data_IF_978340045153
#
_entry.id   IF_978340045153
#
_cell.length_a   1.000
_cell.length_b   1.000
_cell.length_c   1.000
_cell.angle_alpha   90.00
_cell.angle_beta   90.00
_cell.angle_gamma   90.00
#
_symmetry.space_group_name_H-M   'P 1'
#
loop_
_entity.id
_entity.type
_entity.pdbx_description
1 polymer ?
#
# COMPACT_ATOMS: atom_id res chain seq x y z
N UNK A 1 1.12 12.49 -1.55
CA UNK A 1 -0.36 13.05 -2.92
C UNK A 1 -1.30 13.77 -1.89
N UNK A 2 -1.30 14.74 -2.07
CA UNK A 2 -2.73 15.61 -1.31
C UNK A 2 -3.39 16.28 -2.11
N UNK A 3 -3.44 16.27 -3.35
CA UNK A 3 -4.01 17.14 -4.40
C UNK A 3 -4.69 16.52 -5.99
N UNK A 4 -5.85 16.97 -5.95
CA UNK A 4 -6.90 16.33 -7.17
C UNK A 4 -6.20 16.56 -8.70
N UNK A 5 -5.35 18.14 -8.44
CA UNK A 5 -4.57 18.04 -9.56
C UNK A 5 -3.73 16.97 -10.33
N UNK A 6 -4.47 16.23 -11.42
CA UNK A 6 -3.63 14.86 -12.31
C UNK A 6 -2.06 15.48 -12.76
N UNK A 7 -1.99 16.56 -12.91
CA UNK A 7 -0.85 16.66 -13.65
C UNK A 7 0.30 17.14 -13.04
N UNK A 8 0.09 17.42 -11.38
CA UNK A 8 0.87 18.19 -9.89
C UNK A 8 0.94 16.07 -9.41
N UNK A 9 0.07 15.10 -9.23
CA UNK A 9 0.23 13.49 -8.92
C UNK A 9 1.43 13.03 -10.35
N UNK A 10 0.95 13.28 -11.57
CA UNK A 10 1.62 12.70 -12.68
C UNK A 10 3.49 13.23 -12.16
N UNK A 11 3.44 14.53 -11.81
CA UNK A 11 4.89 15.06 -11.82
C UNK A 11 5.73 14.30 -10.85
N UNK A 12 4.84 14.30 -9.71
CA UNK A 12 5.29 13.74 -8.44
C UNK A 12 6.03 11.97 -8.76
N UNK A 13 4.65 11.11 -9.32
CA UNK A 13 4.97 10.17 -9.66
C UNK A 13 6.41 9.64 -10.34
N UNK A 14 6.62 10.55 -11.42
CA UNK A 14 7.35 10.58 -12.28
C UNK A 14 8.84 11.08 -11.57
N UNK A 15 9.13 11.78 -10.46
CA UNK A 15 10.00 12.08 -10.16
C UNK A 15 10.48 11.27 -8.89
N UNK A 16 9.70 10.08 -8.09
CA UNK A 16 9.31 9.10 -7.56
C UNK A 16 10.17 7.70 -8.67
N UNK A 17 9.54 7.61 -9.60
CA UNK A 17 9.95 6.71 -10.77
C UNK A 17 11.56 7.19 -10.82
N UNK A 18 12.06 8.55 -11.27
CA UNK A 18 13.21 8.40 -11.51
C UNK A 18 14.65 8.08 -10.26
N UNK A 19 13.59 8.38 -9.50
CA UNK A 19 14.59 7.90 -7.96
C UNK A 19 15.07 6.23 -8.12
N UNK A 20 13.49 5.86 -8.20
CA UNK A 20 13.91 4.33 -7.86
C UNK A 20 14.81 3.57 -9.83
N UNK A 21 14.51 4.47 -10.42
CA UNK A 21 15.12 3.95 -11.71
C UNK A 21 16.74 3.53 -11.39
N UNK A 22 17.05 5.22 -10.76
CA UNK A 22 18.57 5.73 -10.44
C UNK A 22 19.14 4.78 -9.57
N UNK A 23 18.13 4.58 -9.01
CA UNK A 23 18.96 3.31 -7.69
C UNK A 23 19.07 1.97 -8.16
N UNK A 24 18.27 1.75 -8.99
CA UNK A 24 18.86 0.06 -9.70
C UNK A 24 19.60 0.20 -10.53
N UNK A 25 19.74 1.18 -11.21
CA UNK A 25 20.68 0.99 -12.13
C UNK A 25 22.70 0.84 -11.63
N UNK A 26 23.05 -0.32 -11.59
CA UNK A 26 24.41 -0.78 -11.51
C UNK A 26 24.74 -0.73 -12.68
N UNK A 27 25.58 0.23 -13.40
CA UNK A 27 26.59 0.69 -14.61
C UNK A 27 27.42 -0.64 -14.04
N UNK A 28 27.78 -1.91 -14.95
CA UNK A 28 28.73 -2.65 -14.86
C UNK A 28 29.48 -2.42 -15.75
N UNK A 29 30.79 -1.53 -15.63
CA UNK A 29 31.68 -1.01 -16.44
C UNK A 29 32.81 -0.69 -15.72
N UNK A 30 33.10 -0.69 -14.66
CA UNK A 30 33.78 -0.42 -14.02
C UNK A 30 34.96 -0.80 -12.78
N UNK A 31 35.57 -1.95 -12.70
CA UNK A 31 35.63 -2.70 -11.76
C UNK A 31 36.39 -2.48 -10.23
N UNK A 32 36.74 -1.63 -10.18
CA UNK A 32 38.24 -1.59 -9.22
C UNK A 32 37.13 -0.48 -8.01
N UNK A 33 36.39 0.30 -7.65
CA UNK A 33 35.55 1.15 -6.88
C UNK A 33 34.08 0.06 -6.49
N UNK A 34 33.44 -1.05 -6.85
CA UNK A 34 32.54 -1.34 -7.06
C UNK A 34 31.74 -1.77 -5.86
N UNK A 35 32.47 -2.39 -4.64
CA UNK A 35 31.35 -3.13 -3.37
C UNK A 35 31.34 -1.91 -2.69
N UNK A 36 31.95 -1.13 -2.26
CA UNK A 36 31.74 0.46 -2.02
C UNK A 36 30.42 1.02 -1.91
N UNK A 37 30.13 1.32 -4.13
CA UNK A 37 29.47 1.88 -4.77
C UNK A 37 28.59 1.36 -4.45
N UNK A 38 28.28 -0.25 -4.81
CA UNK A 38 27.36 -0.97 -4.91
C UNK A 38 26.30 -1.10 -3.89
N UNK A 39 26.93 -1.71 -2.12
CA UNK A 39 26.77 -1.25 -1.09
C UNK A 39 26.17 -0.51 -0.93
N UNK A 40 26.76 0.97 -1.06
CA UNK A 40 25.64 2.45 -1.35
C UNK A 40 24.85 2.57 -1.78
N UNK A 41 24.79 2.42 -2.88
CA UNK A 41 23.43 2.15 -3.95
C UNK A 41 22.45 0.99 -3.51
N UNK A 42 22.64 -0.21 -3.21
CA UNK A 42 22.02 -1.20 -2.18
C UNK A 42 21.25 -0.13 -1.18
N UNK A 43 21.93 0.44 -0.56
CA UNK A 43 21.22 0.69 1.08
C UNK A 43 20.45 1.98 1.05
N UNK A 44 21.08 2.92 -0.26
CA UNK A 44 19.98 3.89 -0.84
C UNK A 44 18.81 3.40 -1.62
N UNK A 45 18.55 2.42 -2.50
CA UNK A 45 17.48 1.57 -2.91
C UNK A 45 16.72 1.45 -1.42
N UNK A 46 16.77 0.50 -1.09
CA UNK A 46 16.18 0.14 0.21
C UNK A 46 15.98 1.30 1.50
N UNK A 47 16.38 2.10 1.53
CA UNK A 47 15.96 3.06 2.46
C UNK A 47 15.29 4.35 1.60
N UNK A 48 15.08 4.06 0.10
CA UNK A 48 13.77 4.80 -0.44
C UNK A 48 12.30 3.89 -0.53
N UNK A 49 12.95 2.75 -0.76
CA UNK A 49 11.38 1.90 -0.96
C UNK A 49 10.94 1.90 1.01
N UNK A 50 11.57 1.87 1.99
CA UNK A 50 11.43 2.14 3.04
C UNK A 50 10.70 3.26 3.33
N UNK A 51 11.14 4.65 2.74
CA UNK A 51 10.50 5.72 2.98
C UNK A 51 9.23 5.77 2.03
N UNK A 52 8.89 5.35 0.73
CA UNK A 52 7.60 5.28 0.17
C UNK A 52 6.63 4.19 1.16
N UNK A 53 6.94 3.22 1.91
CA UNK A 53 6.05 2.49 2.18
C UNK A 53 5.95 3.71 3.61
N UNK A 54 6.93 3.92 4.60
CA UNK A 54 6.20 4.33 5.61
C UNK A 54 5.36 5.71 5.40
N UNK A 55 5.65 6.23 4.12
CA UNK A 55 4.83 7.20 4.17
C UNK A 55 3.58 7.13 3.42
N UNK A 56 3.47 5.98 2.63
CA UNK A 56 1.88 5.57 2.14
C UNK A 56 1.33 5.13 3.88
N UNK A 57 1.85 4.34 4.47
CA UNK A 57 1.27 4.06 5.89
C UNK A 57 1.05 5.32 6.59
N UNK A 58 1.80 6.71 6.48
CA UNK A 58 0.88 7.69 7.40
C UNK A 58 0.27 8.70 6.75
N UNK A 59 -0.06 8.55 5.18
CA UNK A 59 -0.49 9.31 4.59
C UNK A 59 -1.82 7.96 4.28
N UNK A 60 -2.12 6.99 4.46
CA UNK A 60 -3.37 6.08 5.07
C UNK A 60 -4.00 6.72 6.11
N UNK A 61 -2.94 6.40 7.24
CA UNK A 61 -3.32 6.50 8.63
C UNK A 61 -3.93 8.01 8.90
N UNK A 62 -3.44 9.15 8.29
CA UNK A 62 -3.78 10.54 8.48
C UNK A 62 -4.75 11.17 7.84
N UNK A 63 -4.62 10.93 6.44
CA UNK A 63 -5.52 11.68 4.63
C UNK A 63 -6.64 10.81 5.06
N UNK A 64 -6.56 9.45 4.20
CA UNK A 64 -7.41 8.24 3.51
C UNK A 64 -9.04 8.03 4.46
N UNK A 65 -8.71 8.16 5.93
CA UNK A 65 -9.66 8.11 6.89
C UNK A 65 -10.38 9.12 6.48
N UNK A 66 -9.94 10.15 6.04
CA UNK A 66 -11.19 11.47 6.11
C UNK A 66 -11.11 11.69 4.38
N UNK A 67 -10.46 11.29 3.28
CA UNK A 67 -10.82 11.50 1.87
C UNK A 67 -10.65 10.43 0.90
N UNK A 68 -11.76 9.81 0.55
CA UNK A 68 -11.89 8.75 -0.50
C UNK A 68 -11.16 9.11 -1.87
N UNK A 69 -11.62 10.39 -2.35
CA UNK A 69 -11.14 11.01 -3.70
C UNK A 69 -9.37 10.92 -3.69
N UNK A 70 -8.42 11.37 -2.22
CA UNK A 70 -7.25 11.37 -2.45
C UNK A 70 -6.64 10.06 -2.27
N UNK A 71 -7.41 8.88 -2.22
CA UNK A 71 -7.12 7.58 -1.65
C UNK A 71 -6.96 6.90 -2.85
N UNK A 72 -7.85 7.32 -3.90
CA UNK A 72 -8.68 6.43 -5.01
C UNK A 72 -7.40 7.00 -6.18
N UNK A 73 -7.25 8.17 -5.91
CA UNK A 73 -5.47 8.28 -7.17
C UNK A 73 -4.46 8.34 -6.34
N UNK A 74 -4.29 8.06 -4.67
CA UNK A 74 -3.16 7.41 -4.51
C UNK A 74 -2.80 6.02 -5.01
N UNK A 75 -3.86 5.59 -4.96
CA UNK A 75 -3.90 3.93 -5.24
C UNK A 75 -3.72 3.79 -6.58
N UNK A 76 -4.20 4.87 -7.49
CA UNK A 76 -3.79 4.18 -8.97
C UNK A 76 -2.12 4.55 -8.88
N UNK A 77 -1.42 5.96 -8.87
CA UNK A 77 -0.13 5.85 -8.62
C UNK A 77 1.00 4.64 -8.43
N UNK A 78 0.25 4.35 -6.80
CA UNK A 78 1.08 2.88 -6.35
C UNK A 78 0.98 1.82 -7.21
N UNK A 79 -0.30 1.24 -7.66
CA UNK A 79 -0.57 0.33 -8.73
C UNK A 79 0.30 0.54 -9.82
N UNK A 80 0.80 1.62 -10.59
CA UNK A 80 1.55 2.29 -11.27
C UNK A 80 2.88 1.87 -10.88
N UNK A 81 3.49 2.12 -10.06
CA UNK A 81 4.56 1.79 -9.19
C UNK A 81 5.01 0.30 -8.37
N UNK A 82 4.25 -0.30 -8.43
CA UNK A 82 4.07 -1.50 -8.14
C UNK A 82 4.22 -2.33 -9.00
N UNK A 83 3.64 -2.17 -10.80
CA UNK A 83 3.14 -2.78 -11.97
C UNK A 83 4.74 -2.89 -12.31
N UNK A 84 5.73 -1.73 -12.11
CA UNK A 84 6.92 -1.35 -12.38
C UNK A 84 7.85 -2.32 -11.98
N UNK A 85 7.06 -2.32 -10.50
CA UNK A 85 8.54 -3.10 -9.11
C UNK A 85 7.82 -3.75 -8.90
N UNK A 86 7.42 -5.14 -9.49
CA UNK A 86 6.36 -6.55 -8.39
C UNK A 86 6.70 -6.61 -7.36
N UNK A 87 8.28 -7.13 -7.18
CA UNK A 87 8.99 -8.01 -5.72
C UNK A 87 8.60 -6.82 -4.73
N UNK A 88 8.06 -5.79 -4.73
CA UNK A 88 8.37 -4.70 -3.92
C UNK A 88 6.42 -4.65 -3.67
N UNK A 89 5.47 -4.99 -4.04
CA UNK A 89 4.50 -5.10 -3.59
C UNK A 89 4.19 -5.91 -2.26
N UNK A 90 4.93 -7.38 -2.13
CA UNK A 90 4.79 -8.23 -1.02
C UNK A 90 4.95 -7.34 0.23
N UNK A 91 6.48 -6.86 0.35
CA UNK A 91 7.07 -6.05 1.43
C UNK A 91 6.20 -5.37 1.96
N UNK A 92 5.27 -4.48 0.91
CA UNK A 92 4.04 -3.41 1.03
C UNK A 92 2.67 -3.96 1.48
N UNK A 93 2.21 -5.35 1.46
CA UNK A 93 1.55 -5.96 1.77
C UNK A 93 1.60 -6.25 3.28
N UNK A 94 2.75 -6.76 3.96
CA UNK A 94 3.13 -7.03 5.06
C UNK A 94 2.89 -5.76 5.97
N UNK A 95 3.50 -4.55 5.27
CA UNK A 95 3.36 -3.48 6.43
C UNK A 95 1.79 -2.86 6.45
N UNK A 96 1.04 -3.18 5.44
CA UNK A 96 -0.33 -2.86 5.33
C UNK A 96 -1.19 -3.82 6.70
N UNK A 97 -0.69 -4.60 6.92
CA UNK A 97 -1.45 -6.08 7.49
C UNK A 97 -0.77 -5.87 8.90
N UNK A 98 0.37 -5.37 9.22
CA UNK A 98 1.09 -5.20 10.46
C UNK A 98 0.29 -3.50 11.21
N UNK A 99 0.03 -2.76 9.86
CA UNK A 99 -0.60 -1.14 10.29
C UNK A 99 -2.43 -1.89 10.40
N UNK A 100 -2.68 -2.53 9.92
CA UNK A 100 -4.61 -3.14 10.35
C UNK A 100 -4.38 -4.42 10.00
N UNK A 101 -4.15 -5.01 11.34
CA UNK A 101 -3.93 -6.50 11.18
C UNK A 101 -5.36 -7.34 11.08
N UNK A 102 -6.78 -6.73 11.24
CA UNK A 102 -7.86 -7.44 10.52
C UNK A 102 -8.03 -7.66 8.94
N UNK A 103 -7.14 -6.55 8.34
CA UNK A 103 -7.10 -7.44 6.90
C UNK A 103 -6.31 -8.85 6.66
N UNK A 104 -5.93 -8.96 7.61
CA UNK A 104 -4.25 -10.41 7.40
C UNK A 104 -5.46 -11.38 8.23
N UNK A 105 -6.27 -11.17 8.58
CA UNK A 105 -7.15 -12.71 9.58
C UNK A 105 -7.29 -13.70 8.35
N UNK A 106 -7.36 -13.52 7.29
CA UNK A 106 -7.49 -14.67 5.83
C UNK A 106 -6.75 -15.52 6.09
N UNK A 107 -5.49 -15.29 6.84
CA UNK A 107 -3.97 -16.26 6.53
C UNK A 107 -3.80 -16.19 8.10
N UNK A 108 -3.54 -15.50 8.82
CA UNK A 108 -2.76 -15.95 10.14
C UNK A 108 -4.15 -15.66 11.26
N UNK A 109 -5.25 -16.77 12.22
CA UNK A 109 -6.02 -16.32 13.04
C UNK A 109 -5.27 -15.73 14.44
N UNK A 110 -4.17 -15.92 14.42
CA UNK A 110 -3.02 -15.51 15.90
C UNK A 110 -3.24 -13.89 15.65
N UNK A 111 -3.72 -12.67 14.17
CA UNK A 111 -3.85 -11.90 14.55
C UNK A 111 -4.80 -11.38 15.60
N UNK A 112 -5.79 -12.16 15.82
CA UNK A 112 -6.95 -11.47 16.80
C UNK A 112 -6.43 -11.05 18.13
N UNK A 113 -5.27 -12.02 18.85
CA UNK A 113 -4.51 -11.23 20.04
C UNK A 113 -4.01 -9.99 19.35
N UNK A 114 -3.11 -9.63 18.56
CA UNK A 114 -2.71 -8.59 18.26
C UNK A 114 -3.17 -7.18 17.83
N UNK A 115 -4.93 -7.58 17.50
CA UNK A 115 -5.96 -6.58 17.63
C UNK A 115 -6.14 -6.27 18.97
N UNK A 116 -6.84 -7.03 20.03
CA UNK A 116 -7.10 -6.79 20.73
C UNK A 116 -6.11 -5.80 21.94
N UNK A 117 -4.86 -6.31 21.68
CA UNK A 117 -3.90 -5.23 22.33
C UNK A 117 -3.59 -4.17 21.84
N UNK A 118 -3.49 -3.89 20.00
CA UNK A 118 -4.34 -2.51 19.71
C UNK A 118 -4.80 -1.20 20.21
N UNK A 119 -5.92 -1.97 20.34
CA UNK A 119 -7.21 -1.78 21.06
C UNK A 119 -7.03 -0.96 22.59
N UNK A 120 -6.51 -2.15 23.48
CA UNK A 120 -6.30 -1.31 24.78
C UNK A 120 -5.13 -0.36 24.81
N UNK A 121 -4.62 -0.12 23.81
CA UNK A 121 -3.45 1.10 23.92
C UNK A 121 -3.61 2.54 23.42
N UNK A 122 -5.10 2.39 22.02
CA UNK A 122 -4.82 3.57 20.96
C UNK A 122 -5.96 3.24 20.49
N UNK A 123 -6.56 4.74 20.10
CA UNK A 123 -7.52 4.69 19.27
C UNK A 123 -7.22 4.97 18.29
N UNK A 124 -6.90 3.61 17.83
CA UNK A 124 -6.56 2.69 16.10
C UNK A 124 -7.81 2.97 15.08
N UNK A 125 -9.29 2.91 15.34
CA UNK A 125 -9.88 2.58 14.13
C UNK A 125 -10.21 3.87 13.45
N UNK A 126 -9.70 4.70 13.32
CA UNK A 126 -9.61 6.13 12.48
C UNK A 126 -8.04 5.36 11.44
N UNK A 127 -6.97 5.71 12.22
CA UNK A 127 -5.84 5.16 11.18
C UNK A 127 -6.41 3.57 10.15
N UNK A 128 -7.19 2.70 11.24
CA UNK A 128 -7.24 1.20 10.18
C UNK A 128 -8.44 1.65 9.20
N UNK A 129 -9.37 3.25 9.39
CA UNK A 129 -10.05 3.08 8.01
C UNK A 129 -9.74 3.40 7.15
N UNK A 130 -8.20 4.24 7.01
CA UNK A 130 -7.36 4.96 6.14
C UNK A 130 -6.47 3.68 5.58
N UNK A 131 -5.91 2.57 6.20
CA UNK A 131 -5.59 1.90 5.66
C UNK A 131 -6.30 1.09 4.53
N UNK A 132 -7.31 0.37 5.69
CA UNK A 132 -8.34 -0.41 4.60
C UNK A 132 -9.19 -0.15 3.17
N UNK A 133 -9.29 1.31 3.50
CA UNK A 133 -9.60 2.14 2.31
C UNK A 133 -7.67 1.68 1.30
N UNK A 134 -7.13 2.21 1.56
CA UNK A 134 -5.45 2.11 0.56
C UNK A 134 -5.79 0.58 0.46
N UNK A 135 -5.46 0.03 1.26
CA UNK A 135 -5.68 -1.58 0.64
C UNK A 135 -6.55 -2.20 -0.13
N UNK A 136 -7.87 -1.54 -0.05
CA UNK A 136 -9.07 -1.83 -1.36
C UNK A 136 -8.88 -1.23 -2.25
N UNK A 137 -8.48 0.06 -2.50
CA UNK A 137 -8.32 1.41 -3.30
C UNK A 137 -7.26 0.55 -4.42
N UNK A 138 -6.33 0.30 -3.70
CA UNK A 138 -5.40 -0.58 -4.43
C UNK A 138 -5.09 -1.78 -5.41
N UNK A 139 -6.40 -2.63 -4.81
CA UNK A 139 -6.97 -4.36 -5.25
C UNK A 139 -7.28 -3.45 -6.58
N UNK A 140 -8.56 -2.58 -6.42
CA UNK A 140 -8.77 -2.20 -7.53
C UNK A 140 -8.21 -1.09 -8.54
N UNK A 141 -7.49 -0.43 -8.48
CA UNK A 141 -7.11 0.84 -9.05
C UNK A 141 -6.02 0.34 -10.20
N UNK A 142 -6.32 0.85 -11.44
CA UNK A 142 -5.83 0.81 -12.67
C UNK A 142 -4.70 1.63 -12.14
N UNK A 143 -3.26 0.92 -12.92
CA UNK A 143 -2.29 2.29 -13.16
C UNK A 143 -2.56 3.07 -14.26
N UNK A 144 -1.87 4.80 -13.67
CA UNK A 144 -1.94 5.70 -14.63
C UNK A 144 -1.33 5.21 -15.92
N UNK A 145 -2.06 5.92 -16.99
CA UNK A 145 -2.33 5.36 -18.77
C UNK A 145 -1.33 5.54 -19.41
N UNK A 146 -0.54 6.69 -18.77
CA UNK A 146 0.84 7.15 -19.46
C UNK A 146 2.23 6.13 -19.31
N UNK A 147 1.76 4.95 -18.04
CA UNK A 147 2.97 4.41 -18.12
C UNK A 147 3.14 3.31 -18.73
N UNK A 148 2.12 2.54 -19.50
CA UNK A 148 1.58 1.86 -20.40
C UNK A 148 2.16 0.45 -20.20
N UNK A 149 1.99 0.58 -18.25
CA UNK A 149 1.62 -0.85 -17.74
C UNK A 149 -0.09 -1.15 -17.43
N UNK A 150 0.07 -2.69 -17.28
CA UNK A 150 -0.91 -3.66 -16.81
C UNK A 150 -0.94 -3.78 -15.33
N UNK A 151 -1.62 -3.41 -14.53
CA UNK A 151 -2.08 -3.76 -13.39
C UNK A 151 -0.94 -4.98 -13.04
N UNK A 152 -0.35 -4.86 -11.84
CA UNK A 152 -0.06 -6.14 -11.00
C UNK A 152 -1.20 -7.82 -10.95
N UNK A 153 -0.65 -8.50 -11.22
CA UNK A 153 -1.25 -10.08 -10.63
C UNK A 153 -2.34 -10.03 -10.11
N UNK A 154 -1.45 -9.71 -8.54
CA UNK A 154 -2.13 -9.58 -7.03
C UNK A 154 -2.91 -8.41 -6.89
N UNK A 155 -2.67 -7.67 -7.70
CA UNK A 155 -3.59 -6.14 -7.61
C UNK A 155 -4.84 -6.55 -8.01
N UNK A 156 -5.84 -7.66 -7.48
CA UNK A 156 -7.28 -7.91 -8.04
C UNK A 156 -8.09 -8.25 -6.86
N UNK A 157 -9.63 -8.52 -7.47
CA UNK A 157 -10.74 -8.48 -6.14
C UNK A 157 -10.57 -9.76 -6.22
N UNK A 158 -10.00 -10.66 -6.01
CA UNK A 158 -9.66 -12.23 -5.43
C UNK A 158 -9.01 -12.20 -4.65
N UNK A 159 -8.18 -10.81 -3.74
CA UNK A 159 -7.91 -11.26 -2.81
C UNK A 159 -8.36 -10.43 -2.03
N UNK A 160 -9.64 -9.32 -2.59
CA UNK A 160 -10.15 -8.86 -1.34
C UNK A 160 -11.37 -9.81 -1.19
N UNK A 161 -11.79 -10.11 -1.92
CA UNK A 161 -12.67 -11.63 -1.51
C UNK A 161 -12.27 -12.96 -0.20
N UNK A 162 -10.88 -12.75 -0.66
CA UNK A 162 -10.29 -14.03 0.10
C UNK A 162 -10.41 -12.79 1.98
N UNK A 163 -10.09 -11.43 1.59
CA UNK A 163 -9.58 -10.87 3.21
C UNK A 163 -11.86 -10.95 3.55
N UNK A 164 -12.57 -10.41 2.91
CA UNK A 164 -13.49 -10.37 3.22
C UNK A 164 -14.09 -11.70 3.82
N UNK A 165 -14.27 -12.97 2.96
CA UNK A 165 -14.21 -14.21 3.75
C UNK A 165 -13.39 -14.69 4.92
N UNK A 166 -12.73 -13.97 5.07
CA UNK A 166 -11.12 -14.21 6.50
C UNK A 166 -11.97 -13.37 7.42
N UNK A 167 -12.81 -12.02 7.39
CA UNK A 167 -12.65 -11.32 8.34
C UNK A 167 -14.80 -12.11 8.53
N UNK A 168 -15.39 -12.57 7.96
CA UNK A 168 -16.73 -13.01 7.91
C UNK A 168 -16.07 -14.43 9.03
N UNK A 169 -15.42 -15.11 8.43
CA UNK A 169 -15.81 -16.63 9.34
C UNK A 169 -14.65 -16.52 10.55
N UNK A 170 -13.89 -15.59 11.30
CA UNK A 170 -13.19 -15.28 12.27
C UNK A 170 -14.25 -14.89 13.35
N UNK A 171 -13.92 -15.01 14.69
CA UNK A 171 -14.61 -14.46 15.77
C UNK A 171 -14.59 -12.72 15.72
N UNK A 172 -15.91 -12.00 15.86
CA UNK A 172 -16.63 -10.90 15.45
C UNK A 172 -16.21 -10.09 16.73
N UNK A 173 -15.29 -9.23 15.79
CA UNK A 173 -14.57 -8.15 16.77
C UNK A 173 -15.31 -6.46 16.16
N UNK A 174 -16.56 -6.51 16.92
CA UNK A 174 -17.67 -5.51 16.39
C UNK A 174 -17.17 -4.20 15.88
N UNK A 175 -16.20 -3.77 16.84
CA UNK A 175 -15.70 -2.07 15.85
C UNK A 175 -14.77 -2.08 14.85
N UNK A 176 -13.96 -3.34 15.16
CA UNK A 176 -13.04 -3.91 13.91
C UNK A 176 -13.38 -3.99 12.44
N UNK A 177 -14.02 -5.15 13.34
CA UNK A 177 -14.92 -5.60 11.92
C UNK A 177 -16.17 -5.06 10.55
N UNK A 178 -17.02 -4.01 11.72
CA UNK A 178 -17.52 -3.07 11.15
C UNK A 178 -16.68 -2.12 10.51
N UNK A 179 -15.68 -1.59 11.03
CA UNK A 179 -14.64 -0.63 10.73
C UNK A 179 -13.99 -0.78 9.21
N UNK A 180 -13.66 -1.94 9.40
CA UNK A 180 -12.83 -2.82 7.98
C UNK A 180 -13.75 -2.89 6.69
N UNK A 181 -14.74 -3.66 7.06
CA UNK A 181 -15.70 -4.24 6.36
C UNK A 181 -16.87 -2.56 5.36
N UNK A 182 -16.81 -1.66 6.72
CA UNK A 182 -17.40 -0.38 5.77
C UNK A 182 -16.57 0.12 4.96
N UNK A 183 -15.29 0.16 5.24
CA UNK A 183 -14.07 0.86 3.92
C UNK A 183 -14.01 0.42 3.17
N UNK A 184 -14.52 -1.28 2.81
CA UNK A 184 -14.18 -2.27 1.92
C UNK A 184 -15.09 -1.80 0.98
N UNK A 185 -16.42 -1.62 1.04
CA UNK A 185 -18.12 -1.65 0.36
C UNK A 185 -17.48 0.27 -0.51
N UNK A 186 -17.22 0.80 0.34
CA UNK A 186 -17.64 2.70 0.23
C UNK A 186 -16.31 2.59 -0.86
N UNK A 187 -15.67 1.82 -0.63
CA UNK A 187 -14.14 2.19 -1.79
C UNK A 187 -14.40 0.93 -2.96
N UNK A 188 -14.98 -0.14 -2.83
CA UNK A 188 -15.55 -0.48 -3.58
C UNK A 188 -16.82 -0.41 -4.24
N UNK A 189 -17.40 0.67 -3.81
CA UNK A 189 -18.92 1.15 -4.47
C UNK A 189 -18.24 2.08 -5.66
N UNK A 190 -17.14 2.63 -5.46
CA UNK A 190 -16.24 4.38 -6.17
C UNK A 190 -15.80 3.66 -6.84
N UNK A 191 -15.92 2.26 -7.65
CA UNK A 191 -15.25 1.86 -8.98
C UNK A 191 -16.07 1.33 -9.60
N UNK A 192 -17.72 1.09 -9.52
CA UNK A 192 -18.63 0.54 -10.32
C UNK A 192 -19.73 1.99 -10.63
#
# INVERSE_FOLDING_TARGET
ISSHDPLHCIGRLECLLNIFRRTTITDCSKQTNFEKLRNTNQLIDSFSWQCLYSSSISQAEKQFAYNIDITLVYASLLSGIFSLFPDKLFEFFGRIFLACPALGLFSDPSGLNLIEEMFSTTDILSNWRGIARLFTALLLAHPPPHLGVSRHKLLNPSLLWRVITGIVNQEFIPCATAEVSICIFEISWSYY
#
